data_IF_415934328438
#
_entry.id   IF_415934328438
#
_cell.length_a   1.000
_cell.length_b   1.000
_cell.length_c   1.000
_cell.angle_alpha   90.00
_cell.angle_beta   90.00
_cell.angle_gamma   90.00
#
_symmetry.space_group_name_H-M   'P 1'
#
loop_
_entity.id
_entity.type
_entity.pdbx_description
1 polymer ?
#
# COMPACT_ATOMS: atom_id res chain seq x y z
N UNK A 1 -5.93 -15.77 17.83
CA UNK A 1 -4.95 -14.56 16.94
C UNK A 1 -5.05 -15.42 15.70
N UNK A 2 -5.65 -15.01 14.47
CA UNK A 2 -5.58 -15.32 13.05
C UNK A 2 -3.96 -14.87 12.41
N UNK A 3 -3.30 -15.55 12.31
CA UNK A 3 -1.79 -15.47 12.05
C UNK A 3 -1.61 -16.40 10.74
N UNK A 4 -2.39 -15.80 9.57
CA UNK A 4 -2.02 -16.79 8.17
C UNK A 4 -1.03 -16.19 7.19
N UNK A 5 -0.86 -17.12 6.54
CA UNK A 5 -0.15 -16.29 4.90
C UNK A 5 -0.80 -16.86 4.02
N UNK A 6 -1.78 -15.43 3.29
CA UNK A 6 -2.46 -15.46 2.03
C UNK A 6 -1.71 -15.17 1.08
N UNK A 7 -1.86 -15.80 0.03
CA UNK A 7 -1.42 -16.00 -1.59
C UNK A 7 -2.13 -14.73 -1.92
N UNK A 8 -1.49 -13.62 -2.87
CA UNK A 8 -2.20 -12.75 -3.71
C UNK A 8 -2.62 -13.42 -4.99
N UNK A 9 -3.84 -13.89 -5.47
CA UNK A 9 -4.69 -14.45 -6.69
C UNK A 9 -5.43 -13.64 -7.41
N UNK A 10 -4.16 -13.18 -8.45
CA UNK A 10 -4.36 -11.72 -9.06
C UNK A 10 -4.11 -12.59 -10.72
N UNK A 11 -5.17 -12.45 -11.55
CA UNK A 11 -4.20 -13.07 -13.09
C UNK A 11 -3.79 -12.36 -13.79
N UNK A 12 -2.40 -12.24 -13.64
CA UNK A 12 -1.74 -11.38 -14.24
C UNK A 12 -1.55 -11.33 -15.99
N UNK A 13 -1.93 -12.17 -16.61
CA UNK A 13 -1.75 -12.48 -18.08
C UNK A 13 -3.09 -12.05 -18.21
N UNK A 14 -4.32 -12.08 -17.76
CA UNK A 14 -5.45 -11.40 -18.29
C UNK A 14 -5.19 -10.02 -17.79
N UNK A 15 -5.04 -9.27 -17.13
CA UNK A 15 -4.01 -7.63 -16.79
C UNK A 15 -3.26 -7.51 -18.05
N UNK A 16 -2.46 -8.31 -18.94
CA UNK A 16 -1.32 -7.94 -20.17
C UNK A 16 0.11 -8.01 -19.00
N UNK A 17 -0.10 -8.57 -18.07
CA UNK A 17 1.40 -8.81 -17.09
C UNK A 17 2.37 -9.70 -17.14
N UNK A 18 3.56 -9.92 -17.79
CA UNK A 18 4.65 -10.57 -17.21
C UNK A 18 4.93 -11.28 -15.49
N UNK A 19 4.37 -12.03 -14.64
CA UNK A 19 4.26 -11.55 -13.70
C UNK A 19 5.37 -12.79 -13.37
N UNK A 20 6.83 -12.69 -12.93
CA UNK A 20 8.07 -13.07 -12.20
C UNK A 20 8.35 -13.61 -11.30
N UNK A 21 8.21 -15.11 -10.74
CA UNK A 21 8.32 -15.26 -9.26
C UNK A 21 7.68 -15.43 -8.50
N UNK A 22 7.49 -15.84 -7.48
CA UNK A 22 6.42 -16.37 -6.40
C UNK A 22 5.56 -15.29 -5.87
N UNK A 23 4.47 -15.55 -5.73
CA UNK A 23 2.93 -14.42 -5.72
C UNK A 23 3.59 -13.83 -4.89
N UNK A 24 2.80 -12.54 -4.74
CA UNK A 24 2.74 -11.89 -3.52
C UNK A 24 1.75 -12.25 -2.56
N UNK A 25 2.35 -11.78 -0.97
CA UNK A 25 1.66 -12.52 0.00
C UNK A 25 1.12 -11.48 1.35
N UNK A 26 -0.21 -12.15 1.79
CA UNK A 26 -0.39 -11.19 3.13
C UNK A 26 -0.13 -11.70 4.19
N UNK A 27 0.52 -11.25 5.46
CA UNK A 27 0.89 -11.86 6.64
C UNK A 27 -0.32 -11.40 7.64
N UNK A 28 -1.59 -11.87 8.03
CA UNK A 28 -2.36 -11.47 9.00
C UNK A 28 -2.00 -11.64 10.66
N UNK A 29 -2.36 -10.60 11.36
CA UNK A 29 -2.10 -10.46 12.64
C UNK A 29 -3.87 -9.69 12.82
N UNK A 30 -4.63 -10.92 13.30
CA UNK A 30 -5.83 -10.44 13.33
C UNK A 30 -6.20 -11.02 14.88
N UNK A 31 -6.32 -9.99 15.61
CA UNK A 31 -6.96 -10.06 17.14
C UNK A 31 -8.68 -11.24 17.25
N UNK A 32 -8.68 -12.15 18.19
CA UNK A 32 -9.65 -12.74 18.61
C UNK A 32 -10.58 -11.63 18.92
N UNK A 33 -12.04 -12.50 18.74
CA UNK A 33 -12.83 -11.00 19.91
C UNK A 33 -13.37 -13.02 21.08
N UNK A 34 -13.72 -11.96 22.26
CA UNK A 34 -13.85 -12.83 23.27
C UNK A 34 -15.23 -12.83 23.27
N UNK A 35 -15.43 -13.65 23.49
CA UNK A 35 -17.30 -13.75 23.88
C UNK A 35 -17.79 -12.75 24.60
N UNK A 36 -17.73 -12.57 25.85
CA UNK A 36 -17.21 -11.75 27.31
C UNK A 36 -17.28 -10.28 26.74
N UNK A 37 -17.28 -9.73 25.30
CA UNK A 37 -17.01 -8.36 24.58
C UNK A 37 -18.99 -8.19 24.67
N UNK A 38 -19.38 -7.04 25.72
CA UNK A 38 -21.09 -6.81 25.85
C UNK A 38 -21.34 -6.22 24.83
N UNK A 39 -20.25 -5.94 23.44
CA UNK A 39 -20.87 -5.41 22.46
C UNK A 39 -19.94 -5.42 20.98
N UNK A 40 -20.00 -5.96 19.71
CA UNK A 40 -19.03 -6.18 18.75
C UNK A 40 -18.14 -4.88 18.40
N UNK A 41 -16.91 -4.78 18.89
CA UNK A 41 -15.91 -4.32 18.72
C UNK A 41 -14.94 -4.21 17.59
N UNK A 42 -15.56 -3.60 16.38
CA UNK A 42 -14.88 -3.16 15.06
C UNK A 42 -13.80 -3.07 15.27
N UNK A 43 -12.55 -3.49 15.21
CA UNK A 43 -11.13 -2.73 14.99
C UNK A 43 -10.75 -2.28 13.66
N UNK A 44 -9.75 -1.07 13.50
CA UNK A 44 -9.35 -0.45 12.45
C UNK A 44 -8.27 -1.47 12.10
N UNK A 45 -8.09 -1.72 10.58
CA UNK A 45 -7.13 -2.30 10.38
C UNK A 45 -6.04 -1.67 9.23
N UNK A 46 -5.04 -1.88 9.73
CA UNK A 46 -3.42 -1.35 9.02
C UNK A 46 -3.06 -2.49 8.10
N UNK A 47 -3.03 -1.88 6.83
CA UNK A 47 -2.01 -2.92 5.41
C UNK A 47 -1.01 -2.56 5.47
N UNK A 48 0.21 -3.08 6.06
CA UNK A 48 1.63 -2.38 6.04
C UNK A 48 2.03 -2.89 5.04
N UNK A 49 3.10 -1.73 4.03
CA UNK A 49 3.87 -2.11 2.92
C UNK A 49 5.35 -2.02 3.49
N UNK A 50 6.06 -3.02 3.93
CA UNK A 50 7.04 -2.53 4.00
C UNK A 50 8.27 -1.95 3.02
N UNK A 51 9.42 -1.25 3.28
CA UNK A 51 10.54 -0.66 2.04
C UNK A 51 11.37 -1.56 1.67
N UNK A 52 12.37 -1.12 1.64
CA UNK A 52 13.73 -1.71 0.68
C UNK A 52 13.60 -1.42 -1.08
N UNK A 53 13.04 -0.46 -1.50
CA UNK A 53 13.63 -0.23 -2.57
C UNK A 53 13.04 -1.00 -3.59
N UNK A 54 11.88 -1.89 -3.63
CA UNK A 54 11.78 -2.33 -4.43
C UNK A 54 12.42 -3.80 -4.95
N UNK A 55 13.44 -3.79 -4.33
CA UNK A 55 14.43 -5.31 -4.23
C UNK A 55 14.78 -5.96 -3.27
N UNK A 56 14.25 -5.89 -1.92
CA UNK A 56 13.67 -6.49 -0.99
C UNK A 56 12.92 -5.88 -0.22
N UNK A 57 12.10 -6.77 0.70
CA UNK A 57 11.13 -6.10 1.81
C UNK A 57 12.01 -6.13 3.17
N UNK A 58 12.21 -4.45 3.46
CA UNK A 58 12.92 -4.42 4.91
C UNK A 58 12.03 -5.52 5.96
N UNK A 59 12.58 -5.85 6.74
CA UNK A 59 12.38 -7.02 8.14
C UNK A 59 11.70 -6.07 9.07
N UNK A 60 12.24 -4.74 9.31
CA UNK A 60 11.85 -3.75 10.28
C UNK A 60 10.95 -3.00 10.61
N UNK A 61 10.09 -3.21 9.28
CA UNK A 61 8.99 -2.25 8.30
C UNK A 61 7.76 -3.41 8.43
N UNK A 62 7.87 -4.46 8.92
CA UNK A 62 7.30 -5.32 8.77
C UNK A 62 6.02 -6.01 10.21
N UNK A 63 6.63 -6.97 10.21
CA UNK A 63 5.82 -7.71 11.67
C UNK A 63 6.30 -6.47 12.81
N UNK A 64 7.31 -6.10 13.00
CA UNK A 64 7.80 -5.48 14.03
C UNK A 64 6.60 -4.28 14.02
N UNK A 65 6.03 -3.84 13.15
CA UNK A 65 5.31 -2.84 12.99
C UNK A 65 3.92 -3.39 13.00
N UNK A 66 3.81 -4.57 12.58
CA UNK A 66 2.41 -5.38 13.03
C UNK A 66 2.07 -5.29 14.05
N UNK A 67 3.25 -6.15 15.11
CA UNK A 67 3.10 -6.32 16.39
C UNK A 67 2.39 -5.13 17.59
N UNK A 68 3.77 -4.20 16.57
CA UNK A 68 3.18 -2.67 17.40
C UNK A 68 1.35 -2.14 17.06
N UNK A 69 1.11 -1.85 16.27
CA UNK A 69 -0.41 -1.53 15.47
C UNK A 69 -1.48 -2.60 16.87
N UNK A 70 -0.73 -4.13 16.38
CA UNK A 70 -2.14 -4.85 17.75
C UNK A 70 -1.90 -4.33 19.11
N UNK A 71 -0.42 -3.79 19.68
CA UNK A 71 -0.30 -3.07 21.04
C UNK A 71 -1.35 -2.07 21.06
N UNK A 72 -1.40 -1.37 20.40
CA UNK A 72 -2.37 -0.07 20.19
C UNK A 72 -3.63 -0.03 19.66
N UNK A 73 -4.64 -1.82 19.36
CA UNK A 73 -5.52 -1.85 19.50
C UNK A 73 -5.95 -2.21 18.09
N UNK A 74 -5.27 -1.78 17.01
CA UNK A 74 -5.18 -2.56 15.65
C UNK A 74 -5.38 -3.93 14.80
N UNK A 75 -6.14 -4.31 13.79
CA UNK A 75 -5.35 -5.62 13.35
C UNK A 75 -4.42 -5.00 12.27
N UNK A 76 -4.25 -5.69 11.72
CA UNK A 76 -2.47 -5.95 10.73
C UNK A 76 -2.63 -6.89 10.20
N UNK A 77 -1.96 -6.44 8.59
CA UNK A 77 -1.60 -6.79 7.24
C UNK A 77 -0.51 -6.84 7.33
N UNK A 78 0.35 -7.63 6.80
CA UNK A 78 1.93 -7.37 5.88
C UNK A 78 1.91 -7.41 4.75
N UNK A 79 1.59 -6.64 3.81
CA UNK A 79 1.71 -7.07 2.55
C UNK A 79 3.21 -6.92 1.99
N UNK A 80 3.52 -8.36 1.55
CA UNK A 80 4.70 -8.80 0.61
C UNK A 80 4.60 -8.64 -0.43
N UNK A 81 4.95 -7.23 -1.03
CA UNK A 81 3.84 -7.14 -2.50
C UNK A 81 5.16 -7.54 -3.85
N UNK A 82 5.11 -7.47 -4.64
CA UNK A 82 5.84 -8.07 -5.55
C UNK A 82 7.37 -7.05 -5.87
N UNK A 83 8.62 -7.84 -5.91
CA UNK A 83 9.73 -7.13 -6.10
C UNK A 83 10.56 -7.38 -7.53
N UNK A 84 11.09 -6.14 -7.75
CA UNK A 84 12.05 -6.31 -9.03
C UNK A 84 11.87 -7.84 -9.66
N UNK A 85 12.05 -8.58 -10.81
CA UNK A 85 12.10 -7.75 -11.78
C UNK A 85 10.26 -7.47 -12.15
N UNK A 86 9.62 -7.50 -11.56
CA UNK A 86 8.20 -7.50 -11.65
C UNK A 86 8.01 -5.76 -11.21
N UNK A 87 7.61 -5.11 -12.41
CA UNK A 87 7.61 -3.72 -13.00
C UNK A 87 6.01 -2.99 -12.20
N UNK A 88 5.60 -1.36 -11.89
CA UNK A 88 4.46 -1.04 -12.12
C UNK A 88 3.78 -1.56 -13.09
N UNK A 89 2.49 -1.98 -12.90
CA UNK A 89 1.59 -1.47 -11.72
C UNK A 89 0.82 -2.86 -11.25
N UNK A 90 2.27 -3.81 -11.26
CA UNK A 90 1.60 -4.66 -10.25
C UNK A 90 1.76 -4.93 -8.81
N UNK A 91 2.66 -3.77 -8.16
CA UNK A 91 2.50 -3.22 -6.66
C UNK A 91 0.90 -2.73 -6.23
N UNK A 92 0.74 -1.81 -7.01
CA UNK A 92 -0.70 -1.29 -7.30
C UNK A 92 -1.69 -2.02 -6.72
N UNK A 93 -1.95 -2.63 -7.56
CA UNK A 93 -3.32 -3.83 -7.91
C UNK A 93 -2.98 -4.96 -6.58
N UNK A 94 -1.83 -5.24 -6.52
CA UNK A 94 -1.77 -6.02 -5.44
C UNK A 94 -1.97 -5.61 -3.55
N UNK A 95 -1.85 -4.21 -3.68
CA UNK A 95 -2.42 -2.77 -2.27
C UNK A 95 -4.04 -2.77 -2.79
N UNK A 96 -4.06 -2.66 -3.78
CA UNK A 96 -5.60 -2.87 -4.03
C UNK A 96 -6.10 -3.99 -3.73
N UNK A 97 -5.96 -5.33 -4.35
CA UNK A 97 -6.38 -6.37 -3.88
C UNK A 97 -6.40 -6.48 -2.34
N UNK A 98 -5.51 -6.04 -1.82
CA UNK A 98 -5.11 -6.37 -0.36
C UNK A 98 -6.22 -5.72 0.64
N UNK A 99 -6.81 -4.37 -0.02
CA UNK A 99 -7.72 -3.53 0.28
C UNK A 99 -9.17 -3.68 0.73
N UNK A 100 -9.13 -4.78 -0.33
CA UNK A 100 -10.75 -5.57 -1.15
C UNK A 100 -10.69 -6.56 -0.16
N UNK A 101 -9.60 -7.73 -0.16
CA UNK A 101 -9.84 -8.57 0.71
C UNK A 101 -10.06 -8.55 2.04
N UNK A 102 -9.48 -7.29 2.65
CA UNK A 102 -9.80 -6.88 3.92
C UNK A 102 -11.08 -6.53 4.00
N UNK A 103 -11.91 -5.91 3.06
CA UNK A 103 -13.12 -5.22 3.58
C UNK A 103 -14.26 -6.74 2.76
N UNK A 104 -14.03 -7.59 2.16
CA UNK A 104 -14.66 -8.92 2.14
C UNK A 104 -15.01 -9.75 3.43
N UNK A 105 -13.47 -9.89 4.48
CA UNK A 105 -13.32 -10.42 5.53
C UNK A 105 -13.60 -9.95 6.53
N UNK A 106 -14.48 -8.39 6.60
CA UNK A 106 -14.50 -7.40 7.85
C UNK A 106 -15.35 -8.25 8.73
N UNK A 107 -16.27 -9.13 8.41
CA UNK A 107 -17.40 -9.59 9.44
C UNK A 107 -16.22 -10.80 9.85
N UNK A 108 -15.79 -11.92 9.13
CA UNK A 108 -14.94 -12.62 10.11
C UNK A 108 -14.40 -12.40 11.03
N UNK A 109 -13.32 -11.47 10.08
CA UNK A 109 -11.92 -10.77 11.54
C UNK A 109 -12.94 -9.80 12.49
N UNK A 110 -13.93 -9.33 12.42
CA UNK A 110 -14.22 -8.16 13.18
C UNK A 110 -13.57 -6.79 13.41
N UNK A 111 -13.56 -6.89 11.70
CA UNK A 111 -12.71 -5.16 11.53
C UNK A 111 -14.05 -4.20 10.92
N UNK A 112 -13.40 -2.91 11.18
CA UNK A 112 -14.46 -1.76 10.47
C UNK A 112 -14.33 -1.75 9.21
N UNK A 113 -14.99 -2.03 8.13
CA UNK A 113 -15.02 -1.49 6.75
C UNK A 113 -14.31 -0.67 6.44
N UNK A 114 -15.11 0.54 7.25
CA UNK A 114 -14.63 1.66 6.52
C UNK A 114 -13.58 2.64 7.64
N UNK A 115 -12.55 1.73 8.20
CA UNK A 115 -11.36 1.95 8.63
C UNK A 115 -10.20 0.98 8.21
N UNK A 116 -10.05 1.15 7.03
CA UNK A 116 -9.21 0.01 6.79
C UNK A 116 -8.06 1.21 6.16
N UNK A 117 -6.40 1.35 6.74
CA UNK A 117 -5.87 2.22 6.87
C UNK A 117 -4.24 1.64 5.73
N UNK A 118 -4.27 2.23 4.74
CA UNK A 118 -2.60 1.62 4.12
C UNK A 118 -1.81 2.69 4.37
N UNK A 119 -0.50 2.14 5.36
CA UNK A 119 0.78 2.35 5.90
C UNK A 119 1.90 2.15 4.83
N UNK A 120 2.58 2.77 4.85
CA UNK A 120 4.42 2.33 3.91
C UNK A 120 5.35 3.04 4.24
N UNK A 121 6.46 2.37 4.27
CA UNK A 121 7.96 2.90 4.53
C UNK A 121 8.61 3.02 3.57
N UNK A 122 9.39 4.33 3.21
CA UNK A 122 10.30 4.27 1.86
C UNK A 122 9.83 3.51 0.95
N UNK A 123 10.40 2.67 0.16
CA UNK A 123 9.82 2.31 -0.94
C UNK A 123 7.99 1.70 -0.42
N UNK A 124 7.96 1.19 0.20
CA UNK A 124 6.59 0.54 0.89
C UNK A 124 5.51 1.79 0.64
N UNK A 125 6.13 3.21 1.24
CA UNK A 125 5.52 4.29 1.16
C UNK A 125 5.13 4.30 -0.21
N UNK A 126 5.60 4.74 -1.22
CA UNK A 126 5.58 4.47 -2.43
C UNK A 126 4.50 3.63 -3.00
N UNK A 127 4.04 2.73 -2.53
CA UNK A 127 3.16 1.83 -2.61
C UNK A 127 1.84 1.97 -2.26
N UNK A 128 1.99 2.45 -0.70
CA UNK A 128 0.87 2.75 -0.33
C UNK A 128 0.35 4.47 -0.76
N UNK A 129 1.25 4.95 -1.37
CA UNK A 129 0.68 6.60 -1.82
C UNK A 129 0.22 6.24 -3.04
N UNK A 130 0.78 5.66 -4.02
CA UNK A 130 0.23 4.60 -5.19
C UNK A 130 -1.34 4.61 -5.24
N UNK A 131 -1.87 4.00 -4.33
CA UNK A 131 -3.21 3.25 -3.88
C UNK A 131 -4.11 4.60 -3.64
N UNK A 132 -3.26 5.43 -2.93
CA UNK A 132 -4.06 6.52 -2.30
C UNK A 132 -4.29 7.82 -3.21
N UNK A 133 -3.68 7.88 -4.08
CA UNK A 133 -3.22 8.89 -5.45
C UNK A 133 -3.93 8.94 -6.44
N UNK A 134 -4.24 7.09 -6.65
CA UNK A 134 -4.44 6.52 -7.72
C UNK A 134 -6.11 5.72 -7.96
N UNK A 135 -6.34 5.23 -6.42
CA UNK A 135 -7.43 4.25 -6.78
C UNK A 135 -8.70 4.68 -7.05
N UNK A 136 -9.11 6.02 -7.74
CA UNK A 136 -9.90 6.54 -8.75
C UNK A 136 -9.45 6.99 -10.24
N UNK A 137 -8.15 6.44 -10.43
CA UNK A 137 -7.53 6.53 -11.45
C UNK A 137 -8.33 5.83 -13.12
N UNK A 138 -8.02 6.35 -13.90
CA UNK A 138 -8.57 4.53 -15.03
C UNK A 138 -7.98 3.74 -15.37
N UNK A 139 -7.11 3.69 -14.98
CA UNK A 139 -6.11 2.22 -14.68
C UNK A 139 -6.33 1.69 -13.84
N UNK A 140 -6.97 2.12 -12.38
CA UNK A 140 -7.35 1.30 -10.98
C UNK A 140 -8.52 0.89 -11.14
N UNK A 141 -9.55 1.96 -12.06
CA UNK A 141 -11.14 1.51 -12.59
C UNK A 141 -11.56 0.75 -13.35
N UNK A 142 -10.56 0.48 -14.64
CA UNK A 142 -10.49 -1.11 -15.02
C UNK A 142 -10.13 -2.12 -14.39
N UNK A 143 -9.00 -1.89 -13.84
CA UNK A 143 -8.85 -3.49 -12.85
C UNK A 143 -9.50 -3.23 -11.91
N UNK A 144 -10.32 -2.70 -10.98
CA UNK A 144 -11.65 -3.21 -9.87
C UNK A 144 -13.00 -3.71 -10.90
N UNK A 145 -12.91 -2.98 -11.48
CA UNK A 145 -14.08 -3.63 -12.50
C UNK A 145 -14.37 -4.81 -13.40
N UNK A 146 -12.82 -5.16 -14.19
CA UNK A 146 -12.73 -6.26 -15.02
C UNK A 146 -11.80 -6.93 -14.23
N UNK A 147 -11.18 -7.04 -13.42
CA UNK A 147 -10.41 -8.35 -12.12
C UNK A 147 -11.18 -8.33 -11.39
N UNK A 148 -11.45 -7.18 -10.38
CA UNK A 148 -11.87 -7.58 -8.91
C UNK A 148 -13.67 -7.81 -9.06
N UNK A 149 -14.53 -7.54 -10.10
CA UNK A 149 -15.69 -7.36 -9.84
C UNK A 149 -16.13 -6.59 -8.91
N UNK A 150 -15.54 -5.36 -8.97
CA UNK A 150 -16.18 -4.30 -7.52
C UNK A 150 -15.92 -2.94 -8.47
N UNK A 151 -16.50 -1.92 -7.41
CA UNK A 151 -16.86 -1.02 -7.68
C UNK A 151 -15.47 -0.41 -7.24
N UNK A 152 -14.47 0.54 -7.56
CA UNK A 152 -13.27 1.23 -6.90
C UNK A 152 -13.27 1.76 -5.92
N UNK A 153 -14.07 1.89 -5.01
CA UNK A 153 -14.30 3.03 -3.66
C UNK A 153 -13.99 1.53 -2.82
N UNK A 154 -14.15 0.24 -3.16
CA UNK A 154 -13.90 -1.06 -3.07
C UNK A 154 -12.44 -1.10 -2.53
N UNK A 155 -11.71 -0.22 -3.30
CA UNK A 155 -9.91 -0.54 -2.99
C UNK A 155 -9.47 0.90 -2.60
N UNK A 156 -10.35 1.72 -2.74
CA UNK A 156 -9.87 3.24 -1.56
C UNK A 156 -9.56 2.77 0.12
N UNK A 157 -8.35 3.32 0.36
CA UNK A 157 -7.73 3.46 1.17
C UNK A 157 -8.72 4.65 2.51
N UNK A 158 -8.54 3.79 3.96
CA UNK A 158 -9.69 5.84 4.63
C UNK A 158 -8.68 5.94 4.94
N UNK A 159 -7.47 6.17 5.14
CA UNK A 159 -6.14 6.67 5.44
C UNK A 159 -4.63 6.15 4.85
N UNK A 160 -3.54 7.02 4.73
CA UNK A 160 -2.62 6.84 4.65
C UNK A 160 -1.18 6.89 5.67
N UNK A 161 -1.25 6.00 6.14
CA UNK A 161 0.30 6.38 7.51
C UNK A 161 1.81 6.26 6.39
N UNK A 162 2.19 7.12 6.41
CA UNK A 162 3.45 6.75 5.40
C UNK A 162 5.20 7.73 5.83
N UNK A 163 5.33 6.81 6.02
CA UNK A 163 7.52 6.81 6.91
C UNK A 163 8.26 6.78 5.78
N UNK A 164 8.64 8.53 5.65
CA UNK A 164 9.66 8.68 4.99
C UNK A 164 9.77 8.07 3.75
N UNK A 165 8.79 8.45 3.27
CA UNK A 165 7.87 7.78 1.92
C UNK A 165 8.76 8.20 0.21
N UNK A 166 8.96 7.42 -0.64
CA UNK A 166 9.44 7.47 -1.98
C UNK A 166 8.30 8.05 -2.52
N UNK A 167 8.36 9.35 -3.08
CA UNK A 167 7.11 9.62 -3.73
C UNK A 167 7.66 10.73 -4.94
N UNK A 168 8.19 11.48 -5.23
CA UNK A 168 8.86 11.86 -6.50
C UNK A 168 9.96 11.44 -7.13
N UNK A 169 9.78 11.40 -8.47
CA UNK A 169 10.80 11.12 -9.40
C UNK A 169 11.72 11.88 -9.98
N UNK A 170 11.13 12.73 -9.81
CA UNK A 170 11.96 14.44 -9.87
C UNK A 170 13.47 14.58 -9.27
N UNK A 171 14.00 15.71 -8.77
CA UNK A 171 15.13 16.18 -8.54
C UNK A 171 15.65 14.98 -6.62
N UNK A 172 14.91 15.37 -6.44
CA UNK A 172 14.73 14.52 -4.98
C UNK A 172 14.35 13.03 -5.18
N UNK A 173 14.60 12.36 -6.41
CA UNK A 173 14.17 10.98 -6.81
C UNK A 173 15.19 9.99 -5.51
N UNK A 174 14.48 9.34 -5.10
CA UNK A 174 14.97 7.26 -4.49
C UNK A 174 15.26 7.24 -5.57
N UNK A 175 16.90 7.53 -6.39
CA UNK A 175 16.54 6.86 -8.24
C UNK A 175 16.77 5.17 -7.81
N UNK A 176 17.17 4.63 -7.03
CA UNK A 176 17.41 3.25 -7.18
C UNK A 176 16.15 2.27 -6.84
N UNK A 177 14.98 3.16 -6.07
CA UNK A 177 13.98 2.82 -6.29
C UNK A 177 13.09 2.75 -7.71
N UNK A 178 12.93 3.73 -8.28
CA UNK A 178 12.72 3.68 -9.71
C UNK A 178 13.26 2.82 -10.38
N UNK A 179 14.57 2.54 -10.77
CA UNK A 179 14.81 2.16 -11.48
C UNK A 179 14.14 0.61 -11.52
N UNK A 180 14.22 0.03 -9.98
CA UNK A 180 13.90 -1.37 -9.76
C UNK A 180 12.14 -0.98 -10.21
N UNK A 181 11.53 -0.49 -10.18
CA UNK A 181 10.30 -0.05 -9.90
C UNK A 181 9.55 -0.23 -11.86
N UNK A 182 10.37 0.61 -12.85
CA UNK A 182 9.90 0.72 -13.66
C UNK A 182 10.75 0.35 -15.35
N UNK A 183 12.06 -0.28 -14.41
CA UNK A 183 12.94 -0.83 -15.25
C UNK A 183 13.25 -0.95 -16.49
N UNK A 184 12.51 -1.36 -17.44
CA UNK A 184 12.50 -1.41 -19.09
C UNK A 184 11.42 -0.23 -19.71
N UNK A 185 10.44 0.17 -18.60
CA UNK A 185 9.69 1.50 -19.10
C UNK A 185 9.89 2.48 -18.55
N UNK A 186 11.37 3.01 -18.04
CA UNK A 186 11.64 4.04 -17.36
C UNK A 186 11.29 5.32 -17.83
N UNK A 187 11.61 5.84 -19.27
CA UNK A 187 11.23 6.91 -19.95
C UNK A 187 9.73 7.25 -20.02
N UNK A 188 8.69 5.84 -19.91
CA UNK A 188 7.48 5.87 -20.16
C UNK A 188 6.29 6.21 -19.09
N UNK A 189 7.07 5.77 -17.85
CA UNK A 189 6.44 5.26 -16.50
C UNK A 189 6.80 6.77 -15.39
N UNK A 190 7.80 7.18 -15.78
CA UNK A 190 8.55 7.48 -14.63
C UNK A 190 7.91 9.29 -13.91
N UNK A 191 6.35 9.72 -14.89
CA UNK A 191 6.03 10.60 -14.69
C UNK A 191 4.52 10.01 -14.47
N UNK A 192 4.63 9.11 -14.01
CA UNK A 192 3.17 8.44 -13.80
C UNK A 192 3.78 7.68 -12.48
N UNK A 193 4.85 7.55 -11.88
CA UNK A 193 5.24 7.06 -10.46
C UNK A 193 5.35 8.35 -9.90
N UNK A 194 5.47 9.56 -10.20
CA UNK A 194 5.97 10.25 -9.64
C UNK A 194 4.21 11.01 -8.65
N UNK A 195 4.35 10.71 -7.07
CA UNK A 195 2.89 10.51 -6.86
C UNK A 195 2.77 12.14 -6.44
N UNK A 196 3.11 13.29 -6.14
CA UNK A 196 3.00 14.42 -6.17
C UNK A 196 1.85 15.25 -7.15
N UNK A 197 2.13 14.72 -8.70
CA UNK A 197 1.31 15.15 -9.36
C UNK A 197 0.08 13.61 -9.28
N UNK A 198 -0.34 12.91 -8.89
CA UNK A 198 -1.58 12.27 -9.13
C UNK A 198 -2.21 12.85 -7.79
N UNK A 199 -1.96 13.36 -7.07
CA UNK A 199 -3.10 13.86 -5.73
C UNK A 199 -4.17 14.88 -6.41
N UNK A 200 -5.42 14.41 -5.96
CA UNK A 200 -6.83 14.82 -6.65
C UNK A 200 -7.52 15.19 -5.13
N UNK A 201 -8.69 15.75 -5.24
CA UNK A 201 -9.55 15.79 -4.31
C UNK A 201 -10.34 14.47 -3.63
N UNK A 202 -10.36 13.30 -4.42
CA UNK A 202 -10.37 11.84 -3.56
C UNK A 202 -9.19 11.23 -2.71
N UNK A 203 -8.05 12.03 -3.11
CA UNK A 203 -7.04 10.92 -2.13
C UNK A 203 -7.00 11.58 -0.54
N UNK A 204 -7.10 9.83 -0.18
CA UNK A 204 -7.38 10.25 1.14
C UNK A 204 -6.82 11.06 1.92
N UNK A 205 -6.74 11.27 3.56
CA UNK A 205 -6.38 11.92 4.35
C UNK A 205 -4.87 10.99 4.84
N UNK A 206 -3.77 11.74 5.16
CA UNK A 206 -2.10 11.32 5.29
C UNK A 206 -1.61 11.45 6.62
N UNK A 207 -1.06 10.67 7.72
CA UNK A 207 -0.15 11.08 8.26
C UNK A 207 1.13 10.84 7.87
N UNK A 208 2.24 11.60 7.61
CA UNK A 208 2.84 11.65 7.14
C UNK A 208 4.63 11.92 8.64
N UNK A 209 5.43 10.89 8.52
CA UNK A 209 6.51 11.70 9.27
C UNK A 209 7.97 10.92 8.32
N UNK A 210 9.12 12.12 8.53
CA UNK A 210 10.25 11.88 8.25
C UNK A 210 11.48 12.48 8.98
N UNK A 211 12.18 12.22 8.74
CA UNK A 211 13.94 12.88 9.69
C UNK A 211 14.32 13.77 8.24
N UNK A 212 14.33 14.98 9.15
CA UNK A 212 14.88 16.17 7.74
C UNK A 212 16.22 16.00 7.82
N UNK A 213 16.98 14.93 8.48
CA UNK A 213 18.59 14.60 7.60
C UNK A 213 18.55 13.18 7.03
N UNK A 214 17.44 12.46 6.35
CA UNK A 214 17.72 11.55 6.07
C UNK A 214 18.57 11.28 4.74
N UNK A 215 19.46 10.12 4.61
CA UNK A 215 20.24 10.60 4.02
C UNK A 215 20.05 9.44 2.75
N UNK A 216 18.93 8.77 2.82
CA UNK A 216 18.33 7.82 1.48
C UNK A 216 17.17 8.66 0.97
N UNK A 217 16.15 8.83 1.43
CA UNK A 217 15.23 9.67 1.04
C UNK A 217 14.91 10.79 1.13
N UNK A 218 15.25 11.72 0.20
CA UNK A 218 15.34 13.26 0.72
C UNK A 218 14.07 13.45 1.64
N UNK A 219 13.81 14.42 2.16
CA UNK A 219 12.66 14.97 3.03
C UNK A 219 11.30 15.62 2.18
N UNK A 220 11.95 16.04 1.07
CA UNK A 220 12.08 16.79 -0.13
C UNK A 220 9.78 15.94 -0.41
N UNK A 221 10.30 14.60 -0.67
CA UNK A 221 9.78 13.56 -0.64
C UNK A 221 7.99 13.98 -0.27
N UNK A 222 8.52 14.16 1.15
CA UNK A 222 7.02 13.95 2.15
C UNK A 222 6.51 15.49 1.96
N UNK A 223 7.72 16.63 1.68
CA UNK A 223 7.06 17.97 1.61
C UNK A 223 6.35 18.06 0.42
N UNK A 224 6.27 17.79 -1.18
CA UNK A 224 5.99 17.96 -1.90
C UNK A 224 4.44 17.25 -1.89
N UNK A 225 4.37 15.79 -1.30
CA UNK A 225 3.32 14.65 -0.97
C UNK A 225 2.39 16.02 -0.22
N UNK A 226 2.67 16.55 0.82
CA UNK A 226 1.94 17.79 1.61
C UNK A 226 1.88 18.87 0.87
N UNK A 227 2.09 19.38 0.08
CA UNK A 227 1.95 20.52 -0.88
C UNK A 227 1.14 20.62 -2.04
N UNK A 228 1.22 19.39 -2.15
CA UNK A 228 0.11 18.94 -3.30
C UNK A 228 -1.16 18.56 -2.66
N UNK A 229 -1.07 17.56 -1.14
CA UNK A 229 -2.56 17.64 -0.96
C UNK A 229 -3.47 18.75 -0.18
N UNK A 230 -2.38 19.76 0.01
CA UNK A 230 -3.05 21.15 0.99
C UNK A 230 -3.88 21.84 -0.35
N UNK A 231 -3.83 21.48 -1.83
CA UNK A 231 -4.37 22.51 -2.92
C UNK A 231 -5.68 21.75 -2.64
#
# INVERSE_FOLDING_TARGET
MIHDIINIELDYEKMGIEHKGAAATMTTYIKDMYPDYQKPFERPLVIICPGGGYGHHSPREGEAVAVKMLDMGYNAIVLRYSLMPNEFPCQLYEAAYAINYARQHAREWDINPDKVIIAGFSAGGHVAASLGTMWNQEELRCFTKDILGVEPEAVRPDGMLLGYPVITSGEYAHRGSFENLIKEHYSELIDKVSLENRVTADTPQAFIWHTVTDGSVPVENSMLLASAMKK
#
